data_IF_121743477626
#
_entry.id   IF_121743477626
#
_cell.length_a   1.000
_cell.length_b   1.000
_cell.length_c   1.000
_cell.angle_alpha   90.00
_cell.angle_beta   90.00
_cell.angle_gamma   90.00
#
_symmetry.space_group_name_H-M   'P 1'
#
loop_
_entity.id
_entity.type
_entity.pdbx_description
1 polymer ?
#
# COMPACT_ATOMS: atom_id res chain seq x y z
N UNK A 1 -16.63 -11.98 6.75
CA UNK A 1 -15.35 -11.19 6.75
C UNK A 1 -15.31 -10.67 7.71
N UNK A 2 -13.68 -10.62 8.56
CA UNK A 2 -13.92 -10.18 9.18
C UNK A 2 -12.07 -9.03 9.20
N UNK A 3 -12.59 -7.48 8.53
CA UNK A 3 -11.25 -6.58 8.13
C UNK A 3 -10.44 -6.07 9.55
N UNK A 4 -9.30 -6.36 9.71
CA UNK A 4 -8.18 -5.57 10.31
C UNK A 4 -7.67 -4.46 9.32
N UNK A 5 -7.73 -3.50 10.04
CA UNK A 5 -7.38 -1.68 9.86
C UNK A 5 -6.17 -1.92 10.91
N UNK A 6 -5.29 -1.20 10.12
CA UNK A 6 -3.92 -1.49 10.61
C UNK A 6 -2.35 -0.70 10.01
N UNK A 7 -1.90 -0.03 11.02
CA UNK A 7 -0.75 0.60 9.95
C UNK A 7 0.06 -0.55 8.99
N UNK A 8 0.80 0.13 8.06
CA UNK A 8 1.44 -0.75 7.23
C UNK A 8 2.87 -1.29 7.57
N UNK A 9 3.23 -2.46 7.65
CA UNK A 9 4.52 -2.67 7.78
C UNK A 9 5.60 -3.31 6.54
N UNK A 10 6.91 -2.93 7.03
CA UNK A 10 7.63 -3.10 5.91
C UNK A 10 7.54 -4.75 4.90
N UNK A 11 7.08 -5.66 5.71
CA UNK A 11 6.62 -6.69 5.34
C UNK A 11 5.19 -7.10 4.19
N UNK A 12 4.39 -5.71 4.10
CA UNK A 12 3.24 -5.53 3.07
C UNK A 12 3.72 -5.10 1.96
N UNK A 13 5.28 -4.44 1.91
CA UNK A 13 5.43 -3.69 0.68
C UNK A 13 4.95 -3.99 -0.79
N UNK A 14 5.63 -5.59 -0.65
CA UNK A 14 5.07 -6.84 -1.66
C UNK A 14 3.86 -6.71 -2.38
N UNK A 15 3.28 -7.07 -1.28
CA UNK A 15 1.35 -7.02 -1.26
C UNK A 15 0.79 -5.44 -1.73
N UNK A 16 1.49 -4.74 -1.02
CA UNK A 16 0.65 -3.29 -1.63
C UNK A 16 0.94 -2.77 -2.71
N UNK A 17 2.25 -3.25 -3.15
CA UNK A 17 3.15 -2.90 -4.78
C UNK A 17 1.94 -3.88 -5.59
N UNK A 18 1.65 -5.39 -5.33
CA UNK A 18 0.62 -6.22 -6.40
C UNK A 18 -0.92 -5.66 -5.83
N UNK A 19 -0.96 -5.20 -5.34
CA UNK A 19 -2.63 -4.17 -5.26
C UNK A 19 -2.81 -3.08 -5.83
N UNK A 20 -1.87 -2.33 -5.64
CA UNK A 20 -1.51 -1.28 -6.85
C UNK A 20 -1.42 -1.53 -8.43
N UNK A 21 -0.70 -2.33 -8.55
CA UNK A 21 -0.77 -2.34 -10.34
C UNK A 21 -2.19 -3.10 -10.46
N UNK A 22 -2.81 -4.71 -9.77
CA UNK A 22 -3.78 -4.65 -10.21
C UNK A 22 -4.74 -3.65 -10.00
N UNK A 23 -4.75 -2.81 -9.24
CA UNK A 23 -6.22 -1.71 -9.09
C UNK A 23 -6.03 -0.52 -10.25
N UNK A 24 -4.66 -0.11 -10.85
CA UNK A 24 -4.15 0.31 -12.32
C UNK A 24 -3.70 -0.29 -13.15
N UNK A 25 -3.88 -1.17 -13.47
CA UNK A 25 -4.18 -2.42 -14.90
C UNK A 25 -4.31 -1.90 -16.17
N UNK A 26 -5.32 -1.10 -16.10
CA UNK A 26 -5.71 -0.74 -16.92
C UNK A 26 -5.34 1.56 -17.70
N UNK A 27 -4.15 1.59 -16.67
CA UNK A 27 -4.12 2.64 -16.82
C UNK A 27 -2.45 2.96 -17.11
N UNK A 28 -1.64 2.60 -15.84
CA UNK A 28 -0.23 2.59 -16.06
C UNK A 28 0.14 2.10 -14.93
N UNK A 29 0.32 0.81 -14.71
CA UNK A 29 0.21 -0.29 -13.01
C UNK A 29 1.65 0.17 -12.51
N UNK A 30 2.50 0.28 -13.90
CA UNK A 30 4.41 0.38 -12.63
C UNK A 30 4.15 1.68 -12.38
N UNK A 31 3.73 2.97 -13.03
CA UNK A 31 3.89 4.05 -12.56
C UNK A 31 3.29 4.30 -10.98
N UNK A 32 2.09 3.65 -10.91
CA UNK A 32 1.70 3.59 -9.34
C UNK A 32 2.36 2.87 -8.07
N UNK A 33 2.83 1.88 -8.34
CA UNK A 33 3.27 1.12 -7.72
C UNK A 33 5.21 2.08 -7.38
N UNK A 34 5.85 2.73 -8.54
CA UNK A 34 6.47 3.61 -8.10
C UNK A 34 6.55 4.48 -7.74
N UNK A 35 5.45 5.37 -7.89
CA UNK A 35 5.17 6.41 -7.09
C UNK A 35 4.82 6.27 -5.38
N UNK A 36 4.17 5.19 -5.13
CA UNK A 36 3.85 4.99 -3.97
C UNK A 36 4.87 4.53 -3.01
N UNK A 37 6.39 3.87 -3.80
CA UNK A 37 7.15 3.47 -2.83
C UNK A 37 7.91 4.51 -2.98
N UNK A 38 8.53 5.38 -3.91
CA UNK A 38 8.66 6.61 -4.25
C UNK A 38 8.56 7.80 -2.90
N UNK A 39 7.08 7.92 -2.08
CA UNK A 39 6.35 8.73 -1.95
C UNK A 39 7.18 8.08 0.07
N UNK A 40 7.12 6.96 0.01
CA UNK A 40 7.72 6.22 1.39
C UNK A 40 9.47 7.02 1.81
N UNK A 41 10.03 7.32 0.55
CA UNK A 41 11.14 7.66 0.91
C UNK A 41 11.11 9.32 1.18
N UNK A 42 10.56 9.98 0.66
CA UNK A 42 10.78 11.33 1.20
C UNK A 42 10.25 11.80 2.96
N UNK A 43 11.09 13.46 3.14
CA UNK A 43 11.18 13.15 4.56
C UNK A 43 9.98 13.72 5.32
N UNK A 44 8.80 13.79 4.49
CA UNK A 44 7.60 14.08 5.36
C UNK A 44 6.68 12.65 5.49
N UNK A 45 7.07 11.50 4.92
CA UNK A 45 6.43 10.67 5.49
C UNK A 45 6.64 10.08 6.37
N UNK A 46 5.58 9.80 6.85
CA UNK A 46 5.30 9.07 8.29
C UNK A 46 4.47 7.83 8.06
N UNK A 47 5.45 7.04 8.62
CA UNK A 47 4.86 5.13 8.92
C UNK A 47 3.98 5.06 9.33
N UNK A 48 3.74 5.86 10.11
CA UNK A 48 2.24 5.62 11.49
C UNK A 48 1.29 5.79 11.08
N UNK A 49 1.06 6.76 9.66
CA UNK A 49 -0.08 7.50 9.22
C UNK A 49 -0.44 6.09 8.36
N UNK A 50 0.37 5.43 7.04
CA UNK A 50 -0.40 4.74 6.33
C UNK A 50 -0.85 3.62 7.01
N UNK A 51 -2.03 2.70 6.23
CA UNK A 51 -3.12 2.06 6.49
C UNK A 51 -3.00 1.02 5.70
N UNK A 52 -3.04 -0.33 5.82
CA UNK A 52 -3.75 -1.50 5.21
C UNK A 52 -5.23 -2.03 5.58
N UNK A 53 -5.75 -2.73 5.27
CA UNK A 53 -6.87 -3.61 5.40
C UNK A 53 -6.40 -5.34 5.02
N UNK A 54 -6.39 -5.60 5.73
CA UNK A 54 -5.93 -6.81 6.00
C UNK A 54 -7.25 -8.00 6.34
N UNK A 55 -7.12 -9.14 5.79
CA UNK A 55 -8.44 -10.22 5.74
C UNK A 55 -7.22 -11.41 5.77
N UNK A 56 -7.64 -12.50 6.57
CA UNK A 56 -7.32 -13.80 6.79
C UNK A 56 -5.50 -13.47 6.77
N UNK A 57 -4.68 -12.38 7.28
CA UNK A 57 -2.77 -11.83 6.79
C UNK A 57 -2.86 -11.75 4.99
N UNK A 58 -4.13 -11.43 4.45
CA UNK A 58 -3.78 -10.67 3.25
C UNK A 58 -3.70 -9.56 3.03
N UNK A 59 -3.42 -8.60 2.73
CA UNK A 59 -3.73 -6.95 2.57
C UNK A 59 -4.30 -6.99 1.20
N UNK A 60 -5.81 -6.54 1.37
CA UNK A 60 -6.76 -6.45 0.41
C UNK A 60 -6.77 -5.32 0.12
N UNK A 61 -6.17 -4.04 0.87
CA UNK A 61 -6.07 -2.50 0.63
C UNK A 61 -5.25 -1.64 1.26
N UNK A 62 -4.79 -0.47 0.77
CA UNK A 62 -4.07 0.42 1.27
C UNK A 62 -4.42 1.74 1.19
N UNK A 63 -3.97 2.61 1.87
CA UNK A 63 -4.48 4.18 1.73
C UNK A 63 -2.64 4.56 2.34
N UNK A 64 -1.66 5.09 1.51
CA UNK A 64 -0.72 6.14 1.64
C UNK A 64 -0.98 7.48 1.88
N UNK A 65 -0.50 7.95 3.39
CA UNK A 65 -0.71 9.43 3.47
C UNK A 65 1.08 9.79 3.20
N UNK A 66 1.00 11.20 2.88
CA UNK A 66 2.60 11.17 2.71
C UNK A 66 1.92 13.22 2.58
#
# INVERSE_FOLDING_TARGET
MKVIIRTEKYSDIHQIAEINALAFKNSNPLNEVILVDSLRHRKEFDPELSLVAEVNGEVIGHILFF
#
